data_IF_548069672007
#
_entry.id   IF_548069672007
#
_cell.length_a   1.000
_cell.length_b   1.000
_cell.length_c   1.000
_cell.angle_alpha   90.00
_cell.angle_beta   90.00
_cell.angle_gamma   90.00
#
_symmetry.space_group_name_H-M   'P 1'
#
loop_
_entity.id
_entity.type
_entity.pdbx_description
1 polymer ?
#
# COMPACT_ATOMS: atom_id res chain seq x y z
N UNK A 1 9.51 27.59 37.37
CA UNK A 1 8.35 27.02 36.39
C UNK A 1 8.36 27.21 34.84
N UNK A 2 9.20 28.46 34.65
CA UNK A 2 9.24 28.64 33.17
C UNK A 2 10.34 27.44 31.90
N UNK A 3 11.16 27.38 33.12
CA UNK A 3 12.00 26.17 32.13
C UNK A 3 11.18 24.56 32.29
N UNK A 4 10.51 24.47 32.56
CA UNK A 4 9.67 23.15 32.86
C UNK A 4 8.50 23.19 31.84
N UNK A 5 7.59 24.79 31.27
CA UNK A 5 6.42 24.71 30.75
C UNK A 5 7.23 24.48 29.20
N UNK A 6 8.51 24.90 28.95
CA UNK A 6 9.48 24.51 27.58
C UNK A 6 9.81 23.66 27.01
N UNK A 7 10.02 22.38 28.03
CA UNK A 7 10.77 21.07 28.47
C UNK A 7 9.08 20.29 27.71
N UNK A 8 8.05 20.50 28.42
CA UNK A 8 6.96 19.95 28.25
C UNK A 8 6.37 20.10 27.06
N UNK A 9 6.64 21.68 26.69
CA UNK A 9 6.30 21.76 25.24
C UNK A 9 7.22 21.91 23.72
N UNK A 10 8.38 21.13 23.71
CA UNK A 10 9.04 20.62 22.97
C UNK A 10 8.84 19.15 23.15
N UNK A 11 8.40 18.49 24.53
CA UNK A 11 8.18 16.94 23.94
C UNK A 11 7.02 16.69 23.21
N UNK A 12 6.07 17.72 23.34
CA UNK A 12 4.81 17.30 22.69
C UNK A 12 5.25 17.94 21.14
N UNK A 13 5.72 19.54 20.86
CA UNK A 13 6.22 19.11 19.58
C UNK A 13 6.74 18.31 18.58
N UNK A 14 8.23 17.26 19.86
CA UNK A 14 8.33 16.22 19.34
C UNK A 14 8.00 15.17 18.80
N UNK A 15 6.92 14.73 19.90
CA UNK A 15 5.74 13.62 19.67
C UNK A 15 4.80 13.94 18.74
N UNK A 16 4.71 15.41 18.03
CA UNK A 16 3.93 15.46 16.95
C UNK A 16 4.70 15.49 15.79
N UNK A 17 6.13 15.64 15.65
CA UNK A 17 6.67 15.07 14.72
C UNK A 17 6.91 13.65 14.11
N UNK A 18 6.84 12.90 15.18
CA UNK A 18 6.92 11.74 14.92
C UNK A 18 6.04 10.41 14.41
N UNK A 19 4.81 11.20 13.96
CA UNK A 19 3.85 9.70 13.40
C UNK A 19 3.78 11.19 12.20
N UNK A 20 4.22 11.24 10.76
CA UNK A 20 3.23 11.45 9.95
C UNK A 20 2.36 10.47 9.92
N UNK A 21 0.95 11.10 10.25
CA UNK A 21 -0.59 9.56 9.99
C UNK A 21 -0.35 9.85 8.42
N UNK A 22 0.21 8.69 7.92
CA UNK A 22 -0.41 8.17 6.51
C UNK A 22 -1.94 8.75 6.19
N UNK A 23 -1.81 9.85 5.37
CA UNK A 23 -3.66 9.95 4.94
C UNK A 23 -4.16 8.42 4.31
N UNK A 24 -5.30 8.30 4.71
CA UNK A 24 -5.41 6.84 5.00
C UNK A 24 -5.96 6.89 2.95
N UNK A 25 -5.71 5.68 2.45
CA UNK A 25 -6.11 5.60 1.03
C UNK A 25 -7.63 5.96 1.05
N UNK A 26 -7.73 6.84 -0.20
CA UNK A 26 -9.54 6.75 -0.56
C UNK A 26 -10.11 5.19 -0.93
N UNK A 27 -11.16 4.60 0.28
CA UNK A 27 -11.28 3.32 0.34
C UNK A 27 -12.56 3.38 -0.13
N UNK A 28 -13.03 2.35 -0.95
CA UNK A 28 -14.69 2.32 -1.35
C UNK A 28 -15.37 1.81 -0.16
N UNK A 29 -16.69 2.11 -0.29
CA UNK A 29 -17.68 1.63 1.07
C UNK A 29 -17.51 -0.36 1.04
N UNK A 30 -17.30 -0.21 2.41
CA UNK A 30 -16.67 -1.69 3.28
C UNK A 30 -15.22 -2.03 3.02
N UNK A 31 -14.69 -1.10 2.51
CA UNK A 31 -13.43 -1.83 2.50
C UNK A 31 -12.63 -0.73 3.82
N UNK A 32 -11.87 -1.07 4.79
CA UNK A 32 -10.49 -0.69 5.39
C UNK A 32 -9.75 -0.57 5.17
N UNK A 33 -8.58 0.62 4.93
CA UNK A 33 -7.13 0.33 5.20
C UNK A 33 -6.01 0.60 5.89
N UNK A 34 -4.57 0.46 5.72
CA UNK A 34 -3.73 0.63 6.06
C UNK A 34 -2.62 0.71 5.65
N UNK A 35 -2.08 2.10 5.67
CA UNK A 35 -0.79 2.34 4.99
C UNK A 35 0.58 1.46 5.39
N UNK A 36 1.02 0.78 4.46
CA UNK A 36 2.28 0.00 4.68
C UNK A 36 3.62 1.17 4.82
N UNK A 37 3.89 1.53 3.19
CA UNK A 37 4.85 2.07 3.31
C UNK A 37 4.34 3.54 2.09
N UNK A 38 5.13 4.57 2.24
CA UNK A 38 5.04 6.02 1.05
C UNK A 38 6.02 5.96 1.45
N UNK A 39 6.36 6.76 0.14
CA UNK A 39 7.67 7.38 -0.67
C UNK A 39 7.28 9.50 -0.40
N UNK A 40 6.57 9.48 0.14
CA UNK A 40 6.97 11.34 0.44
C UNK A 40 8.14 11.52 1.43
N UNK A 41 8.72 10.56 2.17
CA UNK A 41 9.37 10.74 2.79
C UNK A 41 11.30 11.41 1.60
N UNK A 42 10.87 10.40 0.73
CA UNK A 42 11.76 10.49 -0.62
C UNK A 42 12.36 11.76 -1.60
N UNK A 43 13.55 12.24 -1.72
CA UNK A 43 14.16 13.26 -2.43
C UNK A 43 13.37 13.71 -3.75
N UNK A 44 12.88 14.17 -4.52
CA UNK A 44 12.29 14.61 -5.92
C UNK A 44 13.67 14.28 -6.59
N UNK A 45 14.13 13.96 -8.05
CA UNK A 45 14.56 13.46 -8.77
C UNK A 45 14.95 12.09 -9.59
N UNK A 46 15.88 12.41 -10.22
CA UNK A 46 16.24 10.61 -11.11
C UNK A 46 17.33 9.95 -10.14
N UNK A 47 16.39 9.14 -9.78
CA UNK A 47 17.27 8.09 -8.77
C UNK A 47 17.12 6.82 -9.73
N UNK A 48 18.03 5.66 -8.89
CA UNK A 48 18.03 4.22 -9.55
C UNK A 48 17.80 3.38 -8.39
N UNK A 49 17.30 2.53 -8.62
CA UNK A 49 16.45 1.40 -8.10
C UNK A 49 17.86 1.12 -6.86
N UNK A 50 18.77 0.91 -7.07
CA UNK A 50 19.69 0.67 -5.55
C UNK A 50 19.27 1.32 -5.07
N UNK A 51 19.45 3.16 -5.29
CA UNK A 51 19.21 4.09 -4.61
C UNK A 51 17.79 4.27 -3.41
N UNK A 52 16.61 3.69 -4.06
CA UNK A 52 15.67 3.26 -3.20
C UNK A 52 14.99 1.80 -2.39
N UNK A 53 16.75 0.99 -2.58
CA UNK A 53 16.38 -0.28 -1.81
C UNK A 53 15.72 -1.11 -2.61
N UNK A 54 15.24 -0.66 -3.63
CA UNK A 54 14.41 -2.07 -4.86
C UNK A 54 15.26 -2.98 -5.14
N UNK A 55 14.54 -4.01 -5.52
CA UNK A 55 15.18 -5.24 -6.35
C UNK A 55 14.16 -4.76 -8.08
N UNK A 56 15.60 -5.30 -8.60
CA UNK A 56 15.47 -5.66 -10.15
C UNK A 56 16.67 -6.48 -10.36
N UNK A 57 16.20 -6.22 -11.78
CA UNK A 57 17.50 -7.09 -12.92
C UNK A 57 18.75 -6.23 -12.99
N UNK A 58 18.57 -4.71 -13.52
CA UNK A 58 19.59 -3.76 -13.30
C UNK A 58 19.44 -3.35 -12.24
N UNK A 59 20.27 -2.83 -11.34
CA UNK A 59 20.49 -2.17 -10.16
C UNK A 59 20.29 -0.78 -10.43
N UNK A 60 21.08 -0.56 -11.59
CA UNK A 60 21.17 0.57 -12.33
C UNK A 60 20.01 1.87 -12.77
N UNK A 61 19.14 0.51 -12.70
CA UNK A 61 17.27 0.89 -13.61
C UNK A 61 17.24 2.72 -12.93
N UNK A 62 17.26 3.56 -13.90
CA UNK A 62 16.88 4.95 -13.53
C UNK A 62 15.15 5.05 -13.95
N UNK A 63 14.70 5.75 -12.61
CA UNK A 63 13.09 6.20 -11.75
C UNK A 63 13.01 7.24 -11.77
N UNK A 64 12.14 8.02 -11.53
CA UNK A 64 11.93 9.27 -11.41
C UNK A 64 11.29 9.65 -10.27
N UNK A 65 11.63 9.94 -8.98
CA UNK A 65 10.72 10.58 -7.85
C UNK A 65 10.69 11.89 -8.02
N UNK A 66 9.20 12.43 -7.37
CA UNK A 66 8.52 13.55 -7.82
C UNK A 66 7.36 13.37 -6.85
N UNK A 67 7.18 14.16 -6.02
CA UNK A 67 6.49 14.70 -4.68
C UNK A 67 5.61 13.26 -4.56
N UNK A 68 6.26 12.50 -3.71
CA UNK A 68 6.51 11.18 -2.81
C UNK A 68 5.37 9.61 -4.10
N UNK A 69 6.05 10.33 -5.52
CA UNK A 69 5.82 9.16 -6.46
C UNK A 69 7.09 8.50 -6.71
N UNK A 70 7.23 7.38 -7.51
CA UNK A 70 8.43 6.71 -7.98
C UNK A 70 7.88 6.37 -9.46
N UNK A 71 8.29 6.81 -10.41
CA UNK A 71 7.86 6.61 -11.90
C UNK A 71 8.72 5.25 -12.46
N UNK A 72 7.89 4.53 -12.57
CA UNK A 72 8.62 3.39 -13.16
C UNK A 72 8.39 3.32 -14.78
N UNK A 73 9.27 2.96 -15.97
CA UNK A 73 9.48 3.24 -16.99
C UNK A 73 9.00 1.90 -17.57
N UNK A 74 8.61 1.91 -18.74
CA UNK A 74 7.76 1.20 -19.67
C UNK A 74 8.43 0.02 -19.78
N UNK A 75 8.09 -1.66 -19.84
CA UNK A 75 8.94 -2.34 -19.93
C UNK A 75 9.95 -2.98 -18.66
N UNK A 76 9.92 -1.75 -17.60
CA UNK A 76 10.84 -2.49 -16.57
C UNK A 76 9.62 -3.23 -15.24
N UNK A 77 10.59 -3.84 -14.37
CA UNK A 77 10.20 -4.90 -13.70
C UNK A 77 10.99 -4.73 -12.47
N UNK A 78 10.64 -4.90 -11.00
CA UNK A 78 11.35 -5.12 -9.69
C UNK A 78 10.39 -5.04 -8.74
N UNK A 79 11.22 -5.35 -7.65
CA UNK A 79 10.17 -5.69 -6.12
C UNK A 79 10.26 -4.44 -5.36
N UNK A 80 9.35 -4.07 -4.68
CA UNK A 80 9.89 -2.83 -3.42
C UNK A 80 10.55 -3.54 -2.48
N UNK A 81 11.17 -2.76 -1.42
CA UNK A 81 11.82 -3.00 -0.61
C UNK A 81 10.59 -3.66 0.41
N UNK A 82 11.00 -5.01 1.44
CA UNK A 82 10.60 -5.97 1.74
C UNK A 82 10.04 -5.26 2.93
N UNK A 83 8.60 -5.73 3.17
CA UNK A 83 8.43 -5.32 4.67
C UNK A 83 8.55 -6.10 6.01
N UNK A 84 8.73 -4.87 6.75
CA UNK A 84 9.30 -5.08 8.33
C UNK A 84 7.91 -6.15 8.87
N UNK A 85 8.61 -6.53 10.15
CA UNK A 85 7.58 -7.12 11.02
C UNK A 85 6.65 -6.67 11.50
N UNK A 86 6.07 -5.20 11.38
CA UNK A 86 5.06 -5.19 11.30
C UNK A 86 4.16 -4.76 10.76
N UNK A 87 4.64 -4.29 9.43
CA UNK A 87 3.70 -4.30 8.18
C UNK A 87 3.25 -5.94 7.58
N UNK A 88 4.24 -6.46 8.03
CA UNK A 88 3.65 -8.25 8.04
C UNK A 88 2.79 -9.29 8.85
N UNK A 89 2.85 -8.49 9.96
CA UNK A 89 1.43 -8.59 10.58
C UNK A 89 0.26 -8.15 10.10
N UNK A 90 0.05 -7.00 9.82
CA UNK A 90 -0.51 -6.29 9.37
C UNK A 90 -1.88 -6.82 8.10
N UNK A 91 -0.41 -7.37 7.08
CA UNK A 91 -0.88 -8.49 6.36
C UNK A 91 -1.27 -9.54 6.56
N UNK A 92 -0.70 -10.11 7.24
CA UNK A 92 -1.48 -11.55 7.82
C UNK A 92 -3.13 -11.05 7.96
N UNK A 93 -3.52 -10.11 8.66
CA UNK A 93 -4.75 -10.14 8.50
C UNK A 93 -5.68 -9.01 7.60
N UNK A 94 -4.80 -9.12 6.54
CA UNK A 94 -5.58 -8.34 5.43
C UNK A 94 -6.43 -9.57 4.56
N UNK A 95 -7.65 -8.97 4.01
CA UNK A 95 -8.03 -9.26 2.74
C UNK A 95 -7.29 -9.11 1.05
N UNK A 96 -6.23 -8.39 1.35
CA UNK A 96 -5.97 -8.05 0.11
C UNK A 96 -4.96 -6.79 0.54
N UNK A 97 -4.16 -6.65 -0.61
CA UNK A 97 -3.08 -5.33 -0.87
C UNK A 97 -3.34 -4.37 -2.01
N UNK A 98 -2.68 -3.02 -1.69
CA UNK A 98 -3.13 -2.50 -3.19
C UNK A 98 -1.74 -1.54 -2.85
N UNK A 99 -1.82 -0.28 -4.06
CA UNK A 99 -1.03 0.68 -4.23
C UNK A 99 -1.73 1.95 -4.81
N UNK A 100 -1.34 3.24 -4.45
CA UNK A 100 -1.54 4.27 -5.10
C UNK A 100 -1.04 4.31 -6.89
N UNK A 101 -1.41 4.86 -7.54
CA UNK A 101 -1.18 4.91 -9.44
C UNK A 101 -1.59 6.25 -9.56
N UNK A 102 -0.70 6.95 -10.52
CA UNK A 102 -0.65 7.52 -11.01
C UNK A 102 -0.30 7.35 -12.89
N UNK A 103 -0.87 7.49 -13.93
CA UNK A 103 -0.59 7.30 -15.12
C UNK A 103 -0.88 8.41 -16.48
N UNK A 104 0.17 8.65 -17.11
CA UNK A 104 -0.30 10.07 -17.73
C UNK A 104 -0.80 9.18 -19.23
N UNK A 105 -0.31 8.26 -19.91
CA UNK A 105 -0.93 7.60 -21.25
C UNK A 105 -1.28 6.28 -20.22
N UNK A 106 -1.99 5.54 -21.16
CA UNK A 106 -2.49 4.08 -20.91
C UNK A 106 -1.48 3.12 -20.15
N UNK A 107 -1.33 2.11 -19.44
CA UNK A 107 -0.47 1.60 -18.97
C UNK A 107 -0.83 0.23 -18.49
N UNK A 108 -0.43 -1.03 -18.53
CA UNK A 108 -0.60 -2.46 -18.45
C UNK A 108 0.85 -2.50 -17.38
N UNK A 109 -0.11 -2.95 -15.79
CA UNK A 109 0.58 -3.35 -15.35
C UNK A 109 0.35 -4.75 -14.67
N UNK A 110 1.47 -5.62 -14.26
CA UNK A 110 1.13 -6.95 -13.37
C UNK A 110 1.79 -6.75 -12.08
N UNK A 111 1.01 -7.20 -11.26
CA UNK A 111 1.46 -6.95 -9.90
C UNK A 111 1.68 -8.82 -9.33
N UNK A 112 2.17 -9.12 -8.70
CA UNK A 112 2.66 -10.30 -7.45
C UNK A 112 3.54 -9.86 -6.45
N UNK A 113 4.35 -10.86 -5.28
CA UNK A 113 5.29 -10.79 -4.52
C UNK A 113 5.58 -12.38 -4.03
N UNK A 114 6.28 -11.90 -3.25
CA UNK A 114 7.08 -13.18 -2.87
C UNK A 114 6.82 -13.55 -1.30
N UNK A 115 5.98 -14.77 -0.96
CA UNK A 115 5.41 -14.53 0.27
C UNK A 115 6.71 -15.08 1.33
N UNK A 116 6.05 -14.86 2.73
CA UNK A 116 7.84 -15.23 3.77
C UNK A 116 8.41 -16.65 3.92
N UNK A 117 7.30 -17.58 2.94
CA UNK A 117 8.10 -18.97 3.05
C UNK A 117 9.10 -18.91 1.53
N UNK A 118 9.64 -18.30 0.63
CA UNK A 118 10.00 -17.51 -0.34
C UNK A 118 9.27 -17.95 -1.41
N UNK A 119 7.95 -18.50 -1.38
CA UNK A 119 7.31 -18.83 -2.91
C UNK A 119 6.45 -17.39 -3.52
N UNK A 120 6.78 -17.69 -4.75
CA UNK A 120 6.41 -16.37 -5.73
C UNK A 120 5.00 -16.80 -5.70
N UNK A 121 4.19 -15.47 -5.95
CA UNK A 121 2.65 -15.36 -6.27
C UNK A 121 2.50 -14.27 -7.38
N UNK A 122 1.93 -14.57 -8.26
CA UNK A 122 1.06 -13.76 -9.72
C UNK A 122 -0.16 -13.27 -9.88
N UNK A 123 -0.56 -12.37 -10.23
CA UNK A 123 -2.02 -12.45 -10.42
C UNK A 123 -2.30 -13.40 -11.44
N UNK A 124 -3.43 -13.49 -11.11
CA UNK A 124 -4.40 -15.08 -12.07
C UNK A 124 -5.55 -14.19 -13.03
N UNK A 125 -4.98 -14.60 -13.71
CA UNK A 125 -6.40 -14.45 -15.13
C UNK A 125 -7.73 -14.52 -14.60
N UNK A 126 -8.62 -13.48 -15.24
CA UNK A 126 -9.80 -13.72 -15.02
C UNK A 126 -10.54 -13.38 -13.47
N UNK A 127 -10.17 -11.94 -12.51
CA UNK A 127 -9.49 -11.85 -11.74
C UNK A 127 -10.43 -10.84 -11.64
N UNK A 128 -11.14 -9.73 -10.70
CA UNK A 128 -11.81 -8.77 -10.43
C UNK A 128 -10.76 -7.57 -9.39
N UNK A 129 -10.05 -6.83 -10.41
CA UNK A 129 -9.42 -5.34 -9.28
C UNK A 129 -10.36 -4.17 -9.55
N UNK A 130 -10.24 -3.88 -8.32
CA UNK A 130 -11.01 -2.43 -8.35
C UNK A 130 -9.88 -1.27 -8.52
N UNK A 131 -10.85 -0.17 -9.13
CA UNK A 131 -9.58 1.20 -9.59
C UNK A 131 -10.39 2.02 -8.79
N UNK A 132 -10.23 3.30 -8.09
CA UNK A 132 -10.79 3.98 -7.36
C UNK A 132 -10.01 5.23 -6.96
N UNK A 133 -10.91 6.15 -7.90
CA UNK A 133 -10.07 7.62 -8.11
C UNK A 133 -10.14 9.07 -6.83
N UNK A 134 -9.47 9.12 -6.92
CA UNK A 134 -9.50 10.52 -5.56
C UNK A 134 -10.77 11.27 -5.46
N UNK A 135 -11.56 11.15 -5.98
CA UNK A 135 -13.02 12.04 -5.72
C UNK A 135 -14.13 10.40 -4.92
N UNK A 136 -13.39 8.77 -5.30
CA UNK A 136 -14.15 7.96 -4.59
C UNK A 136 -14.64 6.93 -5.74
N UNK A 137 -14.72 7.14 -7.18
CA UNK A 137 -15.48 6.32 -8.06
C UNK A 137 -14.87 5.08 -8.04
N UNK A 138 -15.75 4.29 -7.85
CA UNK A 138 -14.91 2.70 -8.04
C UNK A 138 -14.90 2.54 -9.47
N UNK A 139 -14.45 1.68 -9.99
CA UNK A 139 -13.99 0.52 -11.76
C UNK A 139 -13.37 -0.36 -11.62
N UNK A 140 -14.42 -1.41 -11.66
CA UNK A 140 -14.02 -2.77 -11.96
C UNK A 140 -13.28 -2.81 -13.51
N UNK A 141 -12.09 -3.32 -13.05
CA UNK A 141 -11.05 -4.25 -14.07
C UNK A 141 -11.04 -5.95 -14.09
N UNK A 142 -11.24 -6.45 -15.22
CA UNK A 142 -10.70 -7.80 -15.10
C UNK A 142 -8.91 -7.84 -15.53
N UNK A 143 -8.55 -9.00 -15.07
CA UNK A 143 -7.40 -9.07 -15.47
C UNK A 143 -7.20 -10.01 -16.33
N UNK A 144 -6.00 -10.03 -17.27
CA UNK A 144 -5.90 -10.73 -18.38
C UNK A 144 -4.72 -11.40 -18.90
N UNK A 145 -3.92 -12.29 -19.48
CA UNK A 145 -2.82 -12.36 -19.35
C UNK A 145 -2.24 -12.21 -20.40
N UNK A 146 -0.78 -11.88 -19.90
CA UNK A 146 0.12 -11.17 -20.73
C UNK A 146 1.27 -11.94 -21.34
N UNK A 147 1.21 -12.34 -22.77
CA UNK A 147 2.10 -13.13 -22.91
C UNK A 147 3.55 -12.22 -22.96
N UNK A 148 4.08 -11.36 -23.05
CA UNK A 148 5.28 -10.62 -22.90
C UNK A 148 5.88 -10.97 -21.25
N UNK A 149 4.95 -10.63 -20.36
CA UNK A 149 5.49 -10.86 -18.86
C UNK A 149 5.41 -12.16 -18.85
N UNK A 150 4.70 -13.32 -19.40
CA UNK A 150 3.80 -14.27 -18.65
C UNK A 150 3.37 -14.21 -17.54
N UNK A 151 2.37 -13.20 -17.22
CA UNK A 151 1.75 -13.50 -15.92
C UNK A 151 0.54 -12.64 -16.47
N UNK A 152 -0.67 -11.81 -15.61
CA UNK A 152 -1.51 -11.66 -15.87
C UNK A 152 -1.46 -9.90 -15.29
N UNK A 153 -2.52 -9.26 -16.53
CA UNK A 153 -1.65 -7.58 -16.39
C UNK A 153 -3.39 -7.23 -16.10
N UNK A 154 -3.42 -5.81 -15.85
CA UNK A 154 -4.44 -5.18 -15.44
C UNK A 154 -4.12 -3.60 -16.74
N UNK A 155 -5.31 -2.89 -17.34
CA UNK A 155 -5.09 -1.84 -18.21
C UNK A 155 -5.55 -1.04 -16.74
N UNK A 156 -5.06 0.03 -16.92
CA UNK A 156 -4.91 1.00 -16.16
C UNK A 156 -4.96 2.48 -17.27
N UNK A 157 -6.51 3.14 -17.46
CA UNK A 157 -6.68 4.68 -18.03
C UNK A 157 -5.45 5.32 -18.10
N UNK A 158 -5.41 5.86 -19.06
CA UNK A 158 -4.87 7.16 -19.28
C UNK A 158 -5.33 8.15 -18.28
N UNK A 159 -4.48 9.35 -17.47
CA UNK A 159 -4.98 10.34 -17.09
C UNK A 159 -5.62 9.31 -15.30
N UNK A 160 -4.98 8.28 -15.17
CA UNK A 160 -5.76 7.86 -14.36
C UNK A 160 -4.84 8.34 -12.86
N UNK A 161 -5.86 8.68 -11.85
CA UNK A 161 -4.66 9.06 -10.32
C UNK A 161 -5.70 8.32 -9.23
N UNK A 162 -5.38 7.31 -8.61
CA UNK A 162 -5.76 6.59 -7.29
C UNK A 162 -5.45 5.61 -6.70
N UNK A 163 -6.35 4.52 -6.41
CA UNK A 163 -5.84 3.71 -6.01
C UNK A 163 -6.40 2.11 -6.38
N UNK A 164 -5.78 1.29 -6.50
CA UNK A 164 -5.97 -0.27 -7.07
C UNK A 164 -5.86 -1.39 -5.63
N UNK A 165 -7.02 -1.67 -5.60
CA UNK A 165 -7.27 -2.93 -4.52
C UNK A 165 -7.28 -4.33 -5.15
N UNK A 166 -6.10 -5.44 -4.94
CA UNK A 166 -6.53 -6.88 -5.23
C UNK A 166 -6.28 -7.64 -3.74
N UNK A 167 -7.25 -8.09 -4.03
CA UNK A 167 -7.98 -9.36 -2.96
C UNK A 167 -6.58 -10.33 -3.24
N UNK A 168 -6.43 -11.15 -1.79
CA UNK A 168 -5.74 -12.06 -2.50
C UNK A 168 -6.00 -13.11 -2.79
N UNK A 169 -7.18 -13.83 -2.79
CA UNK A 169 -7.83 -14.49 -3.82
C UNK A 169 -7.52 -14.32 -5.45
N UNK A 170 -7.30 -13.03 -6.05
CA UNK A 170 -6.77 -12.74 -7.20
C UNK A 170 -5.11 -13.20 -7.30
N UNK A 171 -4.30 -13.95 -6.57
CA UNK A 171 -2.93 -14.41 -6.54
C UNK A 171 -3.02 -15.97 -6.56
N UNK A 172 -1.99 -16.31 -7.35
CA UNK A 172 -1.80 -18.14 -7.45
C UNK A 172 -0.06 -18.18 -7.51
N UNK A 173 0.26 -18.91 -7.10
CA UNK A 173 1.62 -19.62 -6.63
C UNK A 173 2.42 -19.76 -8.64
N UNK A 174 3.50 -19.38 -8.57
CA UNK A 174 4.42 -19.15 -9.98
C UNK A 174 4.75 -20.62 -9.83
N UNK A 175 4.03 -21.40 -9.97
CA UNK A 175 4.61 -22.77 -10.55
C UNK A 175 3.58 -23.92 -11.12
N UNK A 176 3.93 -25.02 -10.71
CA UNK A 176 3.12 -26.06 -11.49
C UNK A 176 1.44 -26.06 -11.02
N UNK A 177 1.54 -25.52 -10.11
CA UNK A 177 0.24 -26.55 -8.88
C UNK A 177 -0.62 -25.22 -9.28
N UNK A 178 -0.54 -23.82 -9.10
CA UNK A 178 -0.91 -22.52 -9.64
C UNK A 178 -2.14 -22.47 -8.70
N UNK A 179 -1.87 -22.47 -6.90
CA UNK A 179 -2.59 -22.73 -5.86
C UNK A 179 -2.42 -21.45 -5.62
N UNK A 180 -3.74 -21.04 -5.03
CA UNK A 180 -4.52 -19.68 -4.44
C UNK A 180 -3.45 -19.36 -3.41
N UNK A 181 -3.11 -17.81 -3.02
CA UNK A 181 -2.45 -17.57 -2.25
C UNK A 181 -3.06 -18.11 -0.72
N UNK A 182 -2.18 -18.78 0.14
CA UNK A 182 -2.81 -19.52 1.47
C UNK A 182 -2.47 -18.23 2.55
N UNK A 183 -3.51 -17.64 2.64
CA UNK A 183 -3.86 -16.57 3.93
C UNK A 183 -3.76 -16.91 5.09
N UNK A 184 -3.91 -18.14 5.31
CA UNK A 184 -3.86 -18.99 6.72
C UNK A 184 -2.33 -19.69 7.12
N UNK A 185 -1.65 -19.77 6.49
CA UNK A 185 -0.09 -20.00 6.70
C UNK A 185 0.98 -19.07 6.18
N UNK A 186 0.69 -18.22 5.00
CA UNK A 186 1.78 -17.62 4.08
C UNK A 186 1.84 -15.91 4.61
N UNK A 187 2.58 -15.43 4.74
CA UNK A 187 2.38 -14.07 4.77
C UNK A 187 2.92 -13.25 3.47
N UNK A 188 2.47 -12.20 3.33
CA UNK A 188 3.21 -11.41 1.71
C UNK A 188 4.87 -10.92 2.65
N UNK A 189 5.90 -11.17 2.15
CA UNK A 189 7.51 -10.30 2.23
C UNK A 189 7.72 -8.79 1.40
N UNK A 190 7.40 -9.29 0.21
CA UNK A 190 8.07 -8.29 -0.81
C UNK A 190 6.68 -7.98 -2.10
N UNK A 191 6.49 -7.37 -2.35
CA UNK A 191 5.92 -6.88 -3.60
C UNK A 191 6.38 -6.49 -4.77
N UNK A 192 6.19 -7.50 -5.95
CA UNK A 192 6.91 -7.04 -7.19
C UNK A 192 5.46 -6.62 -7.97
N UNK A 193 6.33 -5.46 -8.49
CA UNK A 193 5.60 -4.88 -10.23
C UNK A 193 6.10 -5.01 -10.85
N UNK A 194 5.50 -5.03 -12.43
CA UNK A 194 5.85 -4.53 -13.57
C UNK A 194 4.85 -3.67 -14.22
N UNK A 195 5.56 -2.66 -14.64
CA UNK A 195 4.70 -1.99 -15.90
C UNK A 195 5.29 -2.86 -17.38
N UNK A 196 4.35 -2.99 -17.70
CA UNK A 196 4.33 -4.06 -19.30
C UNK A 196 4.67 -3.27 -20.45
N UNK A 197 3.55 -3.05 -21.20
CA UNK A 197 3.38 -2.11 -22.55
C UNK A 197 2.64 -0.94 -22.52
N UNK A 198 2.85 0.33 -23.14
CA UNK A 198 2.35 1.41 -23.72
C UNK A 198 2.57 2.73 -22.47
N UNK A 199 2.73 2.20 -21.56
CA UNK A 199 3.20 3.98 -20.64
C UNK A 199 3.56 3.16 -19.71
N UNK A 200 4.13 4.34 -18.91
CA UNK A 200 5.42 4.46 -17.54
C UNK A 200 3.98 4.42 -16.26
N UNK A 201 4.15 4.16 -15.16
CA UNK A 201 3.31 4.10 -14.05
C UNK A 201 3.87 5.01 -12.76
N UNK A 202 3.31 5.74 -12.24
CA UNK A 202 3.90 6.24 -11.10
C UNK A 202 3.44 5.84 -10.14
N UNK A 203 4.18 4.95 -8.49
CA UNK A 203 3.84 4.45 -8.04
C UNK A 203 3.15 5.43 -6.45
N UNK A 204 2.34 4.99 -5.71
CA UNK A 204 3.00 5.63 -4.32
C UNK A 204 2.38 5.12 -3.34
N UNK A 205 1.81 5.05 -2.07
CA UNK A 205 1.66 4.52 -0.97
C UNK A 205 1.53 3.06 -1.40
N UNK A 206 1.55 2.18 -0.71
CA UNK A 206 1.81 1.02 -0.33
C UNK A 206 0.40 0.73 0.62
N UNK A 207 -0.55 -0.41 0.55
CA UNK A 207 -1.45 -0.29 1.81
C UNK A 207 -2.06 -1.76 1.99
N UNK A 208 -2.46 -1.99 2.91
CA UNK A 208 -3.17 -3.44 3.34
C UNK A 208 -4.83 -3.05 3.02
N UNK A 209 -5.82 -3.80 3.00
CA UNK A 209 -7.20 -3.56 2.86
C UNK A 209 -7.52 -4.75 3.83
N UNK A 210 -8.71 -4.78 4.21
CA UNK A 210 -9.61 -5.37 4.59
C UNK A 210 -11.48 -5.02 4.60
N UNK A 211 -11.69 -6.36 4.43
CA UNK A 211 -13.20 -5.83 3.93
C UNK A 211 -13.90 -6.19 2.32
N UNK A 212 -14.96 -6.44 2.28
CA UNK A 212 -15.77 -6.20 0.53
C UNK A 212 -16.05 -5.04 0.10
N UNK A 213 -15.85 -4.54 -1.30
CA UNK A 213 -16.77 -3.48 -1.63
C UNK A 213 -17.78 -4.06 -1.39
N UNK A 214 -18.66 -2.70 -1.32
CA UNK A 214 -20.69 -2.73 -1.37
C UNK A 214 -20.86 -1.86 -1.65
N UNK A 215 -21.31 -1.98 -2.88
CA UNK A 215 -21.46 -0.94 -3.92
C UNK A 215 -23.35 -0.03 -3.40
N UNK A 216 -22.81 1.13 -3.31
CA UNK A 216 -24.19 1.78 -2.45
C UNK A 216 -25.53 1.32 -3.56
N UNK A 217 -26.44 2.11 -2.88
CA UNK A 217 -27.86 2.19 -3.95
C UNK A 217 -27.57 3.05 -4.90
N UNK A 218 -28.30 3.35 -6.03
CA UNK A 218 -27.76 3.78 -7.54
C UNK A 218 -27.62 5.22 -6.43
N UNK A 219 -27.00 5.83 -7.30
CA UNK A 219 -26.55 7.50 -6.93
C UNK A 219 -25.85 7.38 -5.52
N UNK A 220 -25.40 6.64 -4.79
CA UNK A 220 -24.94 7.18 -3.29
C UNK A 220 -23.62 6.93 -3.83
N UNK A 221 -23.04 8.61 -3.72
CA UNK A 221 -21.60 8.09 -4.09
C UNK A 221 -20.57 7.44 -2.89
N UNK A 222 -20.15 6.59 -3.52
CA UNK A 222 -18.95 5.97 -2.04
C UNK A 222 -17.78 7.25 -1.47
N UNK A 223 -17.84 6.79 0.20
CA UNK A 223 -17.18 8.16 0.66
C UNK A 223 -16.17 8.24 0.30
N UNK A 224 -15.66 9.90 -0.47
CA UNK A 224 -14.83 10.21 -0.81
C UNK A 224 -14.04 10.67 0.53
N UNK A 225 -12.79 10.38 0.83
CA UNK A 225 -12.03 9.76 2.13
C UNK A 225 -11.62 11.58 2.76
N UNK A 226 -13.21 12.38 2.98
CA UNK A 226 -12.74 13.09 4.44
C UNK A 226 -14.01 13.23 5.29
N UNK A 227 -14.89 11.86 5.69
CA UNK A 227 -15.22 11.55 6.64
C UNK A 227 -14.30 10.54 7.62
N UNK A 228 -13.48 11.68 8.15
CA UNK A 228 -12.66 10.88 9.42
C UNK A 228 -13.00 9.77 10.26
N UNK A 229 -12.11 8.70 9.71
CA UNK A 229 -12.50 7.97 10.41
C UNK A 229 -12.00 7.23 12.21
N UNK A 230 -13.36 7.36 12.50
CA UNK A 230 -13.45 7.43 14.06
C UNK A 230 -12.29 5.97 14.85
N UNK A 231 -12.20 5.60 14.19
CA UNK A 231 -11.43 4.50 14.16
C UNK A 231 -10.11 4.73 14.86
N UNK A 232 -9.50 5.66 14.54
CA UNK A 232 -8.40 6.46 15.01
C UNK A 232 -8.15 6.84 16.32
N UNK A 233 -9.65 7.48 16.72
CA UNK A 233 -9.85 7.64 18.41
C UNK A 233 -9.73 6.71 19.47
N UNK A 234 -9.98 4.91 19.14
CA UNK A 234 -9.97 3.83 19.64
C UNK A 234 -8.28 3.52 19.79
N UNK A 235 -7.30 3.44 18.88
CA UNK A 235 -5.66 3.54 19.15
C UNK A 235 -5.07 4.21 20.10
N UNK A 236 -5.88 5.66 19.61
CA UNK A 236 -5.03 6.58 20.42
C UNK A 236 -5.37 6.42 22.22
N UNK A 237 -6.64 6.05 22.63
CA UNK A 237 -7.19 6.01 23.95
C UNK A 237 -6.24 4.78 24.74
N UNK A 238 -6.15 3.64 24.19
CA UNK A 238 -5.16 3.15 24.39
C UNK A 238 -3.60 2.70 24.59
N UNK A 239 -3.22 3.67 23.61
CA UNK A 239 -2.05 4.01 23.82
C UNK A 239 -1.62 4.76 25.42
N UNK A 240 -2.61 6.14 25.54
CA UNK A 240 -2.49 6.51 26.77
C UNK A 240 -2.75 5.81 28.07
N UNK A 241 -3.42 4.59 27.55
CA UNK A 241 -3.69 3.84 28.99
C UNK A 241 -3.18 2.77 29.63
N UNK A 242 -1.78 2.75 28.95
CA UNK A 242 -0.80 1.78 28.98
C UNK A 242 0.72 2.50 29.49
N UNK A 243 0.55 3.64 29.34
CA UNK A 243 2.04 4.77 30.32
C UNK A 243 1.19 5.60 31.54
N UNK A 244 -0.10 5.03 32.10
CA UNK A 244 -0.39 5.96 33.27
C UNK A 244 -0.41 4.83 34.35
N UNK A 245 0.00 3.43 34.24
CA UNK A 245 -0.12 2.54 35.10
C UNK A 245 1.60 2.28 35.89
N UNK A 246 2.40 2.94 35.55
CA UNK A 246 3.92 2.73 36.42
C UNK A 246 4.23 4.55 36.72
N UNK A 247 3.44 4.67 37.76
CA UNK A 247 4.17 5.65 38.69
C UNK A 247 3.14 5.60 40.32
N UNK A 248 3.19 4.85 40.70
CA UNK A 248 3.00 5.43 42.50
C UNK A 248 2.46 3.72 43.46
N UNK A 249 3.76 2.43 43.74
CA UNK A 249 3.44 2.23 44.94
C UNK A 249 4.45 2.75 45.42
N UNK A 250 4.27 3.08 46.78
CA UNK A 250 5.09 3.42 48.37
C UNK A 250 5.98 3.66 48.63
N UNK A 251 6.50 4.33 49.15
CA UNK A 251 6.92 4.42 50.51
C UNK A 251 6.66 5.88 51.20
N UNK A 252 5.63 6.15 52.05
CA UNK A 252 5.75 6.83 53.12
C UNK A 252 5.87 5.71 54.57
N UNK A 253 7.00 6.05 55.00
CA UNK A 253 7.33 6.61 56.23
C UNK A 253 8.59 6.22 56.44
#
# INVERSE_FOLDING_TARGET
MKKAVVVLAAALLILSLGAASLAAPVAPKGITTTALTDFTALEDGEKTYADLGFWGVDANQKVTVSNGLVTIPTGAWGAFPSFNEEQMNVLKSADGLGFYVETEAQAVICCGFNADTGTNHILAENKTVLLVDKAGKVTSVTTFYLEATNQSAITIPANFKGYLYFPYDNFISNDADAAVFDTANMTVQTLIFSVGSEGSCSYGEIYAFSGKYTPGEDGEKDPSGNEGDLSMVAYTVAAFAGLGGVAFARKRK
#
